data_IF_607344398792
#
_entry.id   IF_607344398792
#
_cell.length_a   1.000
_cell.length_b   1.000
_cell.length_c   1.000
_cell.angle_alpha   90.00
_cell.angle_beta   90.00
_cell.angle_gamma   90.00
#
_symmetry.space_group_name_H-M   'P 1'
#
loop_
_entity.id
_entity.type
_entity.pdbx_description
1 polymer ?
#
# COMPACT_ATOMS: atom_id res chain seq x y z
N UNK A 1 -14.41 -30.94 -4.20
CA UNK A 1 -13.96 -30.45 -3.94
C UNK A 1 -12.82 -29.81 -5.32
N UNK A 2 -13.03 -29.00 -6.02
CA UNK A 2 -12.88 -28.85 -7.29
C UNK A 2 -11.58 -28.08 -7.61
N UNK A 3 -10.46 -28.56 -7.33
CA UNK A 3 -9.05 -28.73 -8.21
C UNK A 3 -9.06 -27.46 -8.88
N UNK A 4 -8.35 -26.29 -9.16
CA UNK A 4 -8.98 -25.51 -10.36
C UNK A 4 -7.53 -25.70 -11.07
N UNK A 5 -7.59 -26.42 -12.39
CA UNK A 5 -6.56 -26.68 -13.00
C UNK A 5 -5.26 -25.81 -13.31
N UNK A 6 -5.20 -24.50 -12.97
CA UNK A 6 -3.92 -23.74 -12.68
C UNK A 6 -3.31 -23.77 -11.53
N UNK A 7 -4.00 -24.65 -10.18
CA UNK A 7 -3.37 -24.78 -9.67
C UNK A 7 -2.30 -25.86 -9.35
N UNK A 8 -2.53 -27.09 -10.07
CA UNK A 8 -1.61 -28.40 -10.02
C UNK A 8 -0.49 -27.70 -11.04
N UNK A 9 -0.86 -27.06 -12.07
CA UNK A 9 0.02 -26.89 -13.16
C UNK A 9 1.32 -25.12 -12.59
N UNK A 10 0.86 -24.97 -11.20
CA UNK A 10 1.82 -23.89 -10.88
C UNK A 10 2.50 -24.81 -9.61
N UNK A 11 2.33 -25.62 -8.85
CA UNK A 11 2.04 -25.79 -7.23
C UNK A 11 3.73 -26.68 -7.22
N UNK A 12 3.71 -27.91 -8.78
CA UNK A 12 5.21 -28.41 -8.61
C UNK A 12 5.97 -28.05 -9.06
N UNK A 13 6.04 -26.70 -9.39
CA UNK A 13 7.03 -26.00 -9.88
C UNK A 13 7.50 -24.81 -8.65
N UNK A 14 6.26 -23.96 -8.43
CA UNK A 14 6.45 -23.28 -7.04
C UNK A 14 6.99 -23.95 -5.85
N UNK A 15 6.31 -25.39 -5.33
CA UNK A 15 6.87 -25.92 -4.16
C UNK A 15 8.57 -26.31 -4.43
N UNK A 16 8.44 -26.44 -5.98
CA UNK A 16 10.44 -26.88 -5.82
C UNK A 16 11.38 -25.68 -5.82
N UNK A 17 10.75 -24.19 -6.04
CA UNK A 17 11.52 -22.92 -5.89
C UNK A 17 11.33 -22.26 -4.25
N UNK A 18 10.31 -23.25 -3.79
CA UNK A 18 9.97 -22.66 -2.32
C UNK A 18 11.30 -23.14 -1.55
N UNK A 19 11.09 -24.43 -1.49
CA UNK A 19 12.42 -25.38 -1.12
C UNK A 19 13.47 -24.50 -1.08
N UNK A 20 13.67 -24.48 -2.22
CA UNK A 20 15.00 -23.86 -2.59
C UNK A 20 15.46 -22.53 -2.17
N UNK A 21 14.22 -21.37 -1.69
CA UNK A 21 14.17 -20.55 -1.02
C UNK A 21 14.53 -20.53 0.40
N UNK A 22 14.17 -21.83 0.96
CA UNK A 22 13.71 -22.19 2.45
C UNK A 22 15.56 -22.19 2.98
N UNK A 23 16.49 -23.48 1.52
CA UNK A 23 17.46 -23.87 2.13
C UNK A 23 18.36 -22.71 1.96
N UNK A 24 18.56 -21.46 0.45
CA UNK A 24 19.11 -21.08 0.95
C UNK A 24 19.12 -19.68 1.97
N UNK A 25 17.95 -19.27 2.71
CA UNK A 25 17.91 -18.53 3.60
C UNK A 25 18.22 -19.05 4.87
N UNK A 26 18.21 -20.18 5.52
CA UNK A 26 18.46 -21.18 5.93
C UNK A 26 20.40 -21.04 6.01
N UNK A 27 21.07 -20.86 4.86
CA UNK A 27 22.54 -20.67 4.75
C UNK A 27 22.83 -19.11 5.09
N UNK A 28 21.91 -18.38 4.57
CA UNK A 28 21.99 -16.68 4.62
C UNK A 28 22.38 -16.59 6.59
N UNK A 29 21.28 -17.06 7.02
CA UNK A 29 20.97 -16.76 8.47
C UNK A 29 22.42 -17.99 9.07
N UNK A 30 23.03 -18.99 9.07
CA UNK A 30 24.24 -19.51 9.04
C UNK A 30 25.53 -18.68 9.17
N UNK A 31 25.59 -17.94 7.51
CA UNK A 31 26.24 -16.71 7.78
C UNK A 31 26.53 -15.57 8.54
N UNK A 32 25.40 -15.34 8.14
CA UNK A 32 25.29 -14.42 9.55
C UNK A 32 25.71 -14.13 10.74
N UNK A 33 25.62 -15.32 11.07
CA UNK A 33 26.11 -15.60 12.40
C UNK A 33 27.81 -15.99 12.95
N UNK A 34 28.26 -16.27 11.70
CA UNK A 34 29.99 -16.08 11.33
C UNK A 34 30.58 -14.99 11.00
N UNK A 35 30.98 -13.90 11.51
CA UNK A 35 31.37 -12.38 11.26
C UNK A 35 32.54 -12.73 10.51
N UNK A 36 33.41 -13.40 9.77
CA UNK A 36 34.35 -13.51 9.08
C UNK A 36 34.24 -13.92 7.47
N UNK A 37 32.94 -13.83 6.95
CA UNK A 37 32.66 -14.27 5.71
C UNK A 37 31.59 -13.25 4.81
N UNK A 38 31.95 -11.99 4.94
CA UNK A 38 30.85 -10.65 4.05
C UNK A 38 30.49 -11.82 2.82
N UNK A 39 32.02 -12.13 1.89
CA UNK A 39 31.78 -11.62 0.35
C UNK A 39 31.00 -13.02 0.19
N UNK A 40 31.00 -14.29 1.00
CA UNK A 40 30.06 -15.37 1.06
C UNK A 40 28.69 -14.80 1.09
N UNK A 41 28.41 -14.36 2.08
CA UNK A 41 27.15 -13.63 2.60
C UNK A 41 26.51 -13.01 1.56
N UNK A 42 27.36 -12.19 0.89
CA UNK A 42 26.71 -11.23 -0.09
C UNK A 42 26.10 -11.78 -1.33
N UNK A 43 27.33 -13.02 -1.84
CA UNK A 43 26.79 -14.09 -2.80
C UNK A 43 25.76 -14.69 -2.72
N UNK A 44 25.53 -15.29 -1.40
CA UNK A 44 24.21 -16.06 -0.85
C UNK A 44 22.63 -15.11 -0.77
N UNK A 45 22.91 -13.76 -0.45
CA UNK A 45 21.72 -12.74 -0.44
C UNK A 45 21.41 -12.21 -1.81
N UNK A 46 22.28 -11.98 -3.33
CA UNK A 46 21.86 -12.52 -4.49
C UNK A 46 21.68 -13.78 -5.10
N UNK A 47 21.76 -15.12 -4.03
CA UNK A 47 21.29 -15.98 -5.34
C UNK A 47 19.81 -16.42 -4.43
N UNK A 48 19.87 -15.36 -2.92
CA UNK A 48 18.18 -15.95 -2.53
C UNK A 48 17.09 -15.16 -2.93
N UNK A 49 17.99 -13.74 -3.59
CA UNK A 49 17.13 -12.87 -4.20
C UNK A 49 16.77 -13.01 -6.26
N UNK A 50 17.27 -13.87 -6.47
CA UNK A 50 17.19 -14.40 -7.63
C UNK A 50 16.20 -15.65 -7.57
N UNK A 51 16.11 -16.34 -6.38
CA UNK A 51 15.57 -17.41 -6.37
C UNK A 51 13.76 -16.89 -6.06
N UNK A 52 13.39 -15.58 -5.20
CA UNK A 52 12.57 -14.85 -5.23
C UNK A 52 12.22 -14.31 -6.16
N UNK A 53 12.93 -13.83 -7.40
CA UNK A 53 12.42 -13.11 -8.44
C UNK A 53 11.79 -13.91 -9.39
N UNK A 54 12.20 -15.73 -8.91
CA UNK A 54 11.87 -17.04 -9.79
C UNK A 54 10.13 -17.37 -9.57
N UNK A 55 10.80 -17.55 -8.34
CA UNK A 55 9.15 -17.14 -7.49
C UNK A 55 8.13 -16.16 -7.71
N UNK A 56 8.35 -14.97 -7.83
CA UNK A 56 7.62 -14.09 -8.30
C UNK A 56 7.55 -14.61 -9.67
N UNK A 57 7.60 -14.99 -10.32
CA UNK A 57 7.18 -14.98 -11.84
C UNK A 57 6.91 -16.39 -11.69
N UNK A 58 6.95 -17.21 -11.14
CA UNK A 58 6.09 -18.43 -10.81
C UNK A 58 4.78 -18.31 -10.05
N UNK A 59 4.77 -17.42 -9.84
CA UNK A 59 2.98 -17.33 -8.88
C UNK A 59 2.44 -16.72 -9.73
N UNK A 60 1.31 -17.43 -9.52
CA UNK A 60 0.07 -16.51 -10.34
C UNK A 60 -1.43 -16.46 -9.54
N UNK A 61 -2.25 -15.14 -9.54
CA UNK A 61 -3.11 -15.37 -8.67
C UNK A 61 -4.47 -14.69 -9.50
N UNK A 62 -5.49 -14.37 -8.68
CA UNK A 62 -6.94 -13.50 -9.16
C UNK A 62 -6.29 -12.10 -9.67
N UNK A 63 -5.46 -11.47 -8.75
CA UNK A 63 -5.50 -10.39 -9.72
C UNK A 63 -4.21 -9.91 -11.19
N UNK A 64 -3.70 -11.08 -11.47
CA UNK A 64 -3.50 -10.82 -12.61
C UNK A 64 -4.82 -11.46 -13.87
N UNK A 65 -5.78 -12.07 -13.35
CA UNK A 65 -6.41 -12.19 -14.40
C UNK A 65 -7.72 -10.85 -14.17
N UNK A 66 -8.06 -10.24 -13.12
CA UNK A 66 -8.55 -8.85 -12.98
C UNK A 66 -7.73 -7.80 -13.82
N UNK A 67 -6.34 -7.67 -14.16
CA UNK A 67 -5.84 -7.22 -14.54
C UNK A 67 -5.83 -7.23 -16.04
N UNK A 68 -5.98 -7.90 -16.50
CA UNK A 68 -5.84 -8.81 -18.36
C UNK A 68 -7.30 -8.47 -18.39
N UNK A 69 -8.25 -8.62 -17.49
CA UNK A 69 -9.79 -8.04 -17.84
C UNK A 69 -9.75 -6.45 -17.74
N UNK A 70 -9.22 -5.74 -17.21
CA UNK A 70 -8.86 -4.22 -17.17
C UNK A 70 -8.08 -4.06 -18.46
N UNK A 71 -7.00 -4.40 -18.89
CA UNK A 71 -6.15 -4.67 -20.07
C UNK A 71 -7.05 -4.76 -21.62
N UNK A 72 -8.01 -5.70 -21.40
CA UNK A 72 -8.75 -5.94 -22.75
C UNK A 72 -9.93 -4.80 -22.84
N UNK A 73 -10.68 -4.21 -21.79
CA UNK A 73 -11.52 -3.65 -22.22
C UNK A 73 -10.75 -2.16 -22.49
N UNK A 74 -9.72 -1.45 -21.48
CA UNK A 74 -8.58 -0.68 -21.95
C UNK A 74 -8.62 -0.24 -23.68
N UNK A 75 -7.71 -1.38 -24.10
CA UNK A 75 -7.72 -1.68 -25.01
C UNK A 75 -8.63 -1.81 -26.33
N UNK A 76 -9.65 -2.12 -25.86
CA UNK A 76 -11.16 -2.36 -26.81
C UNK A 76 -12.21 -0.56 -26.85
N UNK A 77 -12.52 -0.13 -25.56
CA UNK A 77 -12.91 0.77 -25.53
C UNK A 77 -12.12 1.99 -26.12
N UNK A 78 -10.79 2.03 -26.19
CA UNK A 78 -9.87 2.75 -26.95
C UNK A 78 -10.00 2.92 -28.50
N UNK A 79 -10.60 1.81 -29.02
CA UNK A 79 -10.68 1.38 -30.53
C UNK A 79 -12.10 1.74 -30.79
N UNK A 80 -13.12 1.94 -30.00
CA UNK A 80 -14.34 2.48 -29.50
C UNK A 80 -15.39 1.41 -30.80
N UNK A 81 -14.61 0.41 -30.70
CA UNK A 81 -15.61 -1.06 -31.21
C UNK A 81 -16.44 -1.57 -30.21
N UNK A 82 -17.55 -1.83 -31.19
CA UNK A 82 -18.24 -2.57 -30.12
C UNK A 82 -17.74 -4.56 -30.41
N UNK A 83 -18.27 -5.56 -29.41
CA UNK A 83 -18.18 -6.34 -29.44
C UNK A 83 -18.84 -7.10 -30.82
N UNK A 84 -18.06 -7.56 -31.45
CA UNK A 84 -18.61 -8.71 -32.34
C UNK A 84 -19.29 -9.75 -32.17
N UNK A 85 -20.42 -10.13 -32.58
CA UNK A 85 -21.23 -11.39 -32.43
C UNK A 85 -20.57 -12.40 -32.63
N UNK A 86 -20.62 -12.92 -31.45
CA UNK A 86 -19.30 -14.26 -30.89
C UNK A 86 -18.41 -14.41 -30.30
N UNK A 87 -17.77 -12.86 -29.85
CA UNK A 87 -16.95 -13.00 -29.04
C UNK A 87 -16.87 -12.46 -27.78
N UNK A 88 -16.28 -13.22 -27.04
CA UNK A 88 -15.86 -12.78 -25.41
C UNK A 88 -16.94 -11.15 -24.81
N UNK A 89 -17.86 -11.26 -24.84
CA UNK A 89 -18.55 -9.80 -24.28
C UNK A 89 -17.50 -8.84 -22.85
N UNK A 90 -16.43 -8.71 -23.39
CA UNK A 90 -15.66 -8.04 -22.60
C UNK A 90 -16.01 -6.35 -22.19
N UNK A 91 -17.10 -6.24 -22.37
CA UNK A 91 -18.03 -5.06 -22.24
C UNK A 91 -18.16 -5.29 -20.86
N UNK A 92 -18.68 -6.00 -20.27
CA UNK A 92 -19.52 -7.02 -19.06
C UNK A 92 -18.27 -7.17 -17.61
N UNK A 93 -16.86 -6.73 -18.47
CA UNK A 93 -15.97 -7.25 -17.19
C UNK A 93 -15.82 -5.90 -16.19
N UNK A 94 -16.48 -4.82 -16.70
CA UNK A 94 -16.14 -3.62 -15.64
C UNK A 94 -17.25 -3.71 -14.21
N UNK A 95 -18.55 -3.97 -14.91
CA UNK A 95 -19.48 -5.14 -14.35
C UNK A 95 -19.34 -6.07 -13.59
N UNK A 96 -18.34 -7.20 -13.87
CA UNK A 96 -18.13 -8.18 -13.06
C UNK A 96 -17.08 -7.29 -12.07
N UNK A 97 -15.94 -6.82 -12.45
CA UNK A 97 -14.90 -6.21 -11.55
C UNK A 97 -15.67 -5.64 -10.32
N UNK A 98 -16.78 -5.09 -10.64
CA UNK A 98 -17.76 -4.10 -9.10
C UNK A 98 -18.52 -5.24 -9.02
N UNK A 99 -18.67 -6.24 -9.31
CA UNK A 99 -19.41 -7.16 -8.15
C UNK A 99 -18.47 -7.97 -7.22
N UNK A 100 -17.24 -8.20 -7.71
CA UNK A 100 -15.96 -8.78 -7.08
C UNK A 100 -15.35 -7.52 -5.69
N UNK A 101 -15.17 -6.36 -6.34
CA UNK A 101 -15.30 -4.78 -5.20
C UNK A 101 -16.26 -5.11 -4.61
N UNK A 102 -17.55 -5.08 -4.21
CA UNK A 102 -18.48 -4.97 -3.88
C UNK A 102 -18.30 -6.14 -2.41
N UNK A 103 -18.15 -7.21 -3.10
CA UNK A 103 -17.83 -8.82 -2.30
C UNK A 103 -16.43 -8.45 -1.51
N UNK A 104 -16.14 -7.53 -1.43
CA UNK A 104 -14.52 -7.45 -0.81
C UNK A 104 -12.78 -7.99 -1.60
N UNK A 105 -13.06 -7.59 -3.07
CA UNK A 105 -12.23 -8.44 -3.31
C UNK A 105 -11.54 -7.50 -3.93
N UNK A 106 -9.91 -7.62 -3.77
CA UNK A 106 -9.02 -6.41 -3.69
C UNK A 106 -8.92 -6.39 -5.48
N UNK A 107 -9.21 -5.26 -5.90
CA UNK A 107 -8.58 -4.75 -7.55
C UNK A 107 -7.93 -3.64 -7.63
N UNK A 108 -6.60 -3.86 -8.31
CA UNK A 108 -5.94 -2.91 -8.93
C UNK A 108 -6.03 -1.52 -9.29
N UNK A 109 -5.33 -0.59 -8.51
CA UNK A 109 -5.66 0.82 -9.02
C UNK A 109 -4.91 1.71 -10.30
N UNK A 110 -3.21 0.61 -9.81
CA UNK A 110 -2.35 1.58 -10.80
C UNK A 110 -1.53 -0.10 -10.53
N UNK A 111 -1.05 0.27 -11.41
CA UNK A 111 -0.01 -0.98 -12.18
C UNK A 111 1.43 -0.94 -11.80
N UNK A 112 1.95 -1.36 -10.72
CA UNK A 112 3.44 -1.00 -10.22
C UNK A 112 4.35 -1.35 -11.28
N UNK A 113 4.06 -2.14 -11.83
CA UNK A 113 5.66 -2.78 -13.48
C UNK A 113 5.26 -1.70 -13.90
N UNK A 114 4.51 -1.51 -14.91
CA UNK A 114 4.14 -0.42 -15.71
C UNK A 114 4.56 1.44 -15.19
N UNK A 115 4.35 1.66 -14.02
CA UNK A 115 3.77 2.55 -13.89
C UNK A 115 2.62 3.70 -14.07
N UNK A 116 1.32 2.89 -14.29
CA UNK A 116 0.40 3.16 -14.91
C UNK A 116 -1.07 2.69 -14.21
N UNK A 117 -1.93 3.67 -14.86
CA UNK A 117 -2.87 3.77 -13.64
C UNK A 117 -4.15 3.90 -15.22
N UNK A 118 -4.95 2.77 -14.88
CA UNK A 118 -5.83 2.72 -16.39
C UNK A 118 -6.83 2.86 -16.17
N UNK A 119 -7.27 4.41 -16.67
CA UNK A 119 -8.11 5.77 -16.45
C UNK A 119 -9.18 5.45 -17.09
N UNK A 120 -9.24 4.81 -18.38
CA UNK A 120 -11.10 4.19 -18.65
C UNK A 120 -11.34 3.22 -17.84
N UNK A 121 -10.38 1.87 -17.33
CA UNK A 121 -11.28 1.22 -16.62
C UNK A 121 -11.58 1.36 -15.45
N UNK A 122 -11.05 2.09 -14.79
CA UNK A 122 -11.18 2.13 -13.36
C UNK A 122 -12.66 3.01 -12.90
N UNK A 123 -12.41 4.11 -13.45
CA UNK A 123 -14.20 5.48 -13.88
C UNK A 123 -14.90 4.38 -14.41
N UNK A 124 -14.80 3.41 -15.53
CA UNK A 124 -16.02 2.53 -15.61
C UNK A 124 -16.76 1.50 -14.50
N UNK A 125 -15.38 0.99 -13.86
CA UNK A 125 -15.87 0.10 -12.60
C UNK A 125 -16.17 0.76 -11.56
N UNK A 126 -15.74 2.21 -11.28
CA UNK A 126 -16.55 2.77 -10.31
C UNK A 126 -18.10 3.31 -10.53
N UNK A 127 -18.77 3.66 -11.60
CA UNK A 127 -19.77 3.38 -12.46
C UNK A 127 -20.97 2.61 -11.95
N UNK A 128 -20.70 1.22 -12.53
CA UNK A 128 -21.10 0.07 -12.43
C UNK A 128 -21.19 -0.14 -10.79
N UNK A 129 -20.21 0.15 -9.95
CA UNK A 129 -20.24 0.18 -8.17
C UNK A 129 -21.70 1.22 -7.82
N UNK A 130 -21.54 2.35 -8.18
CA UNK A 130 -22.14 3.44 -7.80
C UNK A 130 -23.92 3.30 -8.59
N UNK A 131 -24.08 2.38 -9.92
CA UNK A 131 -25.80 1.72 -10.31
C UNK A 131 -25.89 0.57 -9.66
N UNK A 132 -24.53 -0.15 -9.06
CA UNK A 132 -25.49 -1.46 -8.18
C UNK A 132 -25.48 -0.76 -6.51
N UNK A 133 -24.77 0.28 -5.83
CA UNK A 133 -24.96 0.38 -5.00
C UNK A 133 -25.73 1.80 -4.74
N UNK A 134 -26.41 2.59 -5.69
CA UNK A 134 -26.30 3.67 -5.74
C UNK A 134 -25.22 4.99 -5.00
N UNK A 135 -25.45 5.79 -5.00
CA UNK A 135 -25.07 7.20 -4.16
C UNK A 135 -24.58 7.19 -3.00
N UNK A 136 -23.51 6.45 -2.72
CA UNK A 136 -23.34 6.25 -0.93
C UNK A 136 -21.52 7.46 -0.48
N UNK A 137 -21.79 7.42 0.70
CA UNK A 137 -20.73 8.28 0.81
C UNK A 137 -19.74 7.45 1.07
N UNK A 138 -18.19 7.80 0.78
CA UNK A 138 -17.01 6.33 0.78
C UNK A 138 -16.07 7.60 1.33
N UNK A 139 -14.83 6.66 2.49
CA UNK A 139 -14.14 7.25 3.13
C UNK A 139 -12.84 6.57 2.39
N UNK A 140 -11.32 6.85 2.13
CA UNK A 140 -10.44 6.37 1.26
C UNK A 140 -9.45 6.29 2.43
N UNK A 141 -9.09 4.99 2.87
CA UNK A 141 -8.44 4.97 3.74
C UNK A 141 -6.92 4.67 2.88
N UNK A 142 -5.91 5.61 2.59
CA UNK A 142 -4.63 5.02 2.40
C UNK A 142 -3.52 4.72 2.81
N UNK A 143 -2.61 3.59 2.80
CA UNK A 143 -1.35 3.49 3.29
C UNK A 143 0.05 3.97 2.69
N UNK A 144 1.11 4.15 3.11
CA UNK A 144 2.40 4.24 2.47
C UNK A 144 3.32 3.90 3.82
N UNK A 145 4.70 3.42 3.13
CA UNK A 145 5.57 3.11 3.98
C UNK A 145 6.69 2.40 3.29
N UNK A 146 7.98 2.41 3.87
CA UNK A 146 9.26 1.44 3.36
C UNK A 146 8.59 -0.16 2.77
N UNK A 147 9.35 -0.74 1.66
CA UNK A 147 8.91 -1.80 1.75
C UNK A 147 9.71 -2.81 2.66
N UNK A 148 8.69 -4.11 2.87
CA UNK A 148 8.76 -4.94 3.91
C UNK A 148 8.37 -4.22 5.18
N UNK A 149 7.20 -3.37 5.52
CA UNK A 149 7.19 -2.71 6.55
C UNK A 149 6.19 -3.43 7.72
N UNK A 150 5.16 -4.12 6.70
CA UNK A 150 4.45 -4.52 7.42
C UNK A 150 2.99 -4.23 6.72
N UNK A 151 2.25 -3.52 6.07
CA UNK A 151 1.73 -2.42 5.40
C UNK A 151 0.21 -3.30 5.32
N UNK A 152 0.54 -4.53 4.45
CA UNK A 152 -0.57 -5.18 4.05
C UNK A 152 -0.79 -6.27 5.59
N UNK A 153 -0.08 -6.26 6.61
CA UNK A 153 -0.38 -6.93 7.24
C UNK A 153 -1.12 -6.62 8.42
N UNK A 154 -0.81 -5.01 8.52
CA UNK A 154 -1.38 -4.06 9.50
C UNK A 154 -2.90 -4.14 9.07
N UNK A 155 -2.91 -3.56 7.93
CA UNK A 155 -4.61 -3.42 7.05
C UNK A 155 -5.34 -4.66 7.31
N UNK A 156 -5.12 -6.24 6.92
CA UNK A 156 -5.44 -7.14 7.61
C UNK A 156 -6.07 -7.17 8.66
N UNK A 157 -4.80 -6.73 9.67
CA UNK A 157 -5.28 -6.83 10.61
C UNK A 157 -6.56 -6.22 12.04
N UNK A 158 -5.78 -4.61 10.98
CA UNK A 158 -6.56 -3.31 11.31
C UNK A 158 -8.38 -3.96 10.99
N UNK A 159 -8.47 -4.49 9.96
CA UNK A 159 -10.14 -4.00 8.97
C UNK A 159 -10.73 -5.72 8.49
N UNK A 160 -9.54 -6.66 8.79
CA UNK A 160 -10.22 -8.46 8.50
C UNK A 160 -9.82 -8.78 6.92
N UNK A 161 -9.03 -7.92 6.42
CA UNK A 161 -8.73 -7.69 5.40
C UNK A 161 -8.23 -9.14 4.66
N UNK A 162 -8.40 -9.46 3.26
CA UNK A 162 -6.83 -10.69 2.40
C UNK A 162 -6.32 -9.88 1.40
N UNK A 163 -5.29 -9.31 1.60
CA UNK A 163 -4.16 -8.37 1.13
C UNK A 163 -3.56 -9.41 1.26
N UNK A 164 -2.28 -9.94 -0.08
CA UNK A 164 -1.92 -10.77 -0.25
C UNK A 164 -0.46 -10.22 0.50
N UNK A 165 -0.05 -11.34 1.47
CA UNK A 165 0.71 -11.50 2.17
C UNK A 165 1.89 -12.49 2.13
N UNK A 166 3.03 -12.73 1.46
CA UNK A 166 4.00 -13.34 1.33
C UNK A 166 5.44 -13.04 1.57
N UNK A 167 6.16 -14.29 1.81
CA UNK A 167 7.77 -13.59 1.83
C UNK A 167 8.11 -13.85 0.73
N UNK A 168 8.57 -12.70 -0.35
CA UNK A 168 9.57 -12.73 -1.56
C UNK A 168 8.27 -11.65 -2.37
N UNK A 169 7.20 -11.38 -1.72
CA UNK A 169 6.15 -11.08 -2.80
C UNK A 169 5.40 -9.98 -2.40
N UNK A 170 6.14 -8.29 -2.91
CA UNK A 170 5.41 -7.38 -2.27
C UNK A 170 4.32 -6.71 -3.02
N UNK A 171 3.56 -6.37 -2.41
CA UNK A 171 2.75 -5.66 -3.47
C UNK A 171 2.86 -4.86 -4.42
N UNK A 172 2.75 -4.77 -5.59
CA UNK A 172 3.05 -3.88 -6.74
C UNK A 172 2.21 -3.27 -7.43
N UNK A 173 2.52 -1.67 -7.12
CA UNK A 173 1.36 -0.72 -7.48
C UNK A 173 0.36 -0.46 -6.29
N UNK A 174 -1.04 0.12 -6.62
CA UNK A 174 -2.09 0.04 -5.69
C UNK A 174 -3.12 -1.05 -6.08
N UNK A 175 -3.63 -1.21 -4.63
CA UNK A 175 -4.69 -2.01 -4.78
C UNK A 175 -6.15 -1.11 -3.73
N UNK A 176 -7.26 -1.03 -4.67
CA UNK A 176 -8.51 -0.58 -3.71
C UNK A 176 -9.38 -2.31 -2.88
N UNK A 177 -10.11 -2.12 -2.10
CA UNK A 177 -11.01 -3.19 -1.43
C UNK A 177 -11.62 -2.29 -0.46
N UNK A 178 -13.26 -2.59 -1.20
CA UNK A 178 -14.55 -1.97 -0.54
C UNK A 178 -14.70 -2.43 0.92
N UNK A 179 -15.15 -2.00 1.93
CA UNK A 179 -15.44 -2.71 3.11
C UNK A 179 -17.12 -1.37 3.55
N UNK A 180 -17.85 -1.95 3.88
CA UNK A 180 -19.04 -1.90 3.88
C UNK A 180 -19.11 -1.51 5.74
N UNK A 181 -19.00 -0.30 5.91
CA UNK A 181 -19.73 0.24 7.47
C UNK A 181 -20.94 -0.15 7.87
N UNK A 182 -20.52 -0.80 9.30
CA UNK A 182 -21.55 -1.63 9.82
C UNK A 182 -22.78 -0.50 10.20
N UNK A 183 -24.28 -0.77 10.50
CA UNK A 183 -25.22 -0.03 10.37
C UNK A 183 -25.20 1.07 11.85
N UNK A 184 -24.29 0.21 13.18
CA UNK A 184 -23.99 1.25 13.94
C UNK A 184 -23.33 2.01 13.98
N UNK A 185 -22.05 1.79 13.23
CA UNK A 185 -21.00 2.84 13.07
C UNK A 185 -21.37 4.05 12.08
N UNK A 186 -22.41 3.43 11.00
CA UNK A 186 -22.78 5.03 10.00
C UNK A 186 -22.79 6.40 10.47
N UNK A 187 -23.46 5.89 11.38
CA UNK A 187 -24.10 7.58 12.35
C UNK A 187 -23.47 8.33 12.99
N UNK A 188 -21.95 7.47 13.45
CA UNK A 188 -20.69 7.94 14.11
C UNK A 188 -19.90 8.88 13.19
N UNK A 189 -19.62 7.83 12.02
CA UNK A 189 -18.84 7.79 11.07
C UNK A 189 -18.94 8.90 9.91
N UNK A 190 -20.42 8.98 9.70
CA UNK A 190 -20.31 9.78 8.54
C UNK A 190 -20.53 9.50 7.15
N UNK A 191 -20.39 8.25 6.73
CA UNK A 191 -20.12 7.10 5.92
C UNK A 191 -20.54 5.99 5.39
N UNK A 192 -20.62 5.16 4.36
CA UNK A 192 -21.09 4.12 3.88
C UNK A 192 -20.33 3.35 3.72
N UNK A 193 -19.48 3.54 3.12
CA UNK A 193 -18.49 2.89 3.21
C UNK A 193 -16.94 2.99 2.86
N UNK A 194 -15.88 2.28 3.49
CA UNK A 194 -14.26 2.82 3.54
C UNK A 194 -13.81 2.18 1.99
N UNK A 195 -12.93 2.82 1.33
CA UNK A 195 -12.36 1.86 0.50
C UNK A 195 -10.78 2.19 0.55
N UNK A 196 -10.10 1.19 1.30
CA UNK A 196 -8.68 0.98 2.30
C UNK A 196 -7.84 0.68 0.54
N UNK A 197 -7.16 1.39 0.66
CA UNK A 197 -6.26 1.44 -0.69
C UNK A 197 -4.73 1.17 -0.15
N UNK A 198 -4.07 -0.50 -0.27
CA UNK A 198 -2.97 -0.73 -0.63
C UNK A 198 -1.73 -0.36 -1.09
N UNK A 199 -1.01 -0.32 -0.73
CA UNK A 199 0.53 0.17 -1.45
C UNK A 199 1.81 -0.81 -2.03
N UNK A 200 2.14 -0.69 -2.77
CA UNK A 200 3.68 -1.44 -2.73
C UNK A 200 4.63 -0.54 -1.78
N UNK A 201 5.97 -1.05 -1.53
CA UNK A 201 6.75 -0.59 -0.49
C UNK A 201 7.38 0.36 -1.13
N UNK A 202 7.65 2.23 -0.82
CA UNK A 202 8.83 3.22 -1.25
C UNK A 202 10.24 2.16 -1.14
N UNK A 203 11.04 2.88 -1.65
CA UNK A 203 12.50 2.59 -1.62
C UNK A 203 12.93 0.97 -1.63
N UNK A 204 12.15 0.37 -2.58
CA UNK A 204 12.34 -1.02 -3.07
C UNK A 204 13.96 -1.23 -3.51
N UNK A 205 14.50 -2.35 -2.30
CA UNK A 205 15.96 -2.79 -2.97
C UNK A 205 16.19 -3.23 -3.70
N UNK A 206 15.42 -3.92 -4.86
CA UNK A 206 15.24 -4.50 -5.96
C UNK A 206 15.12 -3.34 -7.15
N UNK A 207 15.00 -2.38 -7.41
CA UNK A 207 15.18 -1.42 -7.95
C UNK A 207 15.99 -0.37 -8.45
N UNK A 208 17.34 -0.71 -6.99
CA UNK A 208 17.76 0.95 -6.87
C UNK A 208 18.67 1.23 -8.21
N UNK A 209 18.37 2.45 -8.30
CA UNK A 209 18.43 4.26 -8.73
C UNK A 209 18.06 5.04 -8.88
N UNK A 210 18.05 5.76 -9.53
CA UNK A 210 16.92 7.64 -9.60
C UNK A 210 15.83 7.44 -10.37
N UNK A 211 15.48 6.35 -11.05
CA UNK A 211 14.32 6.15 -11.31
C UNK A 211 12.96 5.64 -10.78
N UNK A 212 14.06 4.99 -9.45
CA UNK A 212 12.93 4.52 -8.33
C UNK A 212 12.23 5.26 -7.73
N UNK A 213 12.87 6.48 -7.19
CA UNK A 213 12.65 7.78 -6.33
C UNK A 213 11.90 8.59 -7.22
N UNK A 214 11.95 8.57 -8.40
CA UNK A 214 10.26 9.01 -9.39
C UNK A 214 9.30 8.10 -9.08
N UNK A 215 9.43 6.88 -9.34
CA UNK A 215 8.16 6.09 -9.28
C UNK A 215 7.43 5.99 -7.89
N UNK A 216 8.16 6.38 -7.06
CA UNK A 216 8.01 6.24 -5.55
C UNK A 216 7.22 7.61 -5.43
N UNK A 217 7.74 8.54 -5.64
CA UNK A 217 7.05 9.73 -5.97
C UNK A 217 5.83 9.88 -6.44
N UNK A 218 5.61 9.19 -8.11
CA UNK A 218 4.71 9.06 -8.61
C UNK A 218 3.28 8.42 -7.62
N UNK A 219 3.46 7.22 -7.42
CA UNK A 219 2.53 6.51 -6.34
C UNK A 219 2.23 7.04 -5.11
N UNK A 220 3.48 7.66 -4.06
CA UNK A 220 2.73 8.25 -2.94
C UNK A 220 1.80 9.49 -3.57
N UNK A 221 2.20 10.14 -4.95
CA UNK A 221 1.70 11.75 -5.10
C UNK A 221 0.07 11.11 -5.36
N UNK A 222 -0.27 10.01 -6.31
CA UNK A 222 -1.27 9.80 -6.38
C UNK A 222 -2.10 9.00 -5.29
N UNK A 223 -1.48 8.20 -4.43
CA UNK A 223 -2.18 7.28 -3.33
C UNK A 223 -3.28 8.22 -1.92
N UNK A 224 -2.14 9.59 -1.77
CA UNK A 224 -2.31 10.69 -1.34
C UNK A 224 -2.87 11.28 -1.63
N UNK A 225 -3.10 11.83 -2.98
CA UNK A 225 -4.54 12.48 -4.00
C UNK A 225 -5.65 11.83 -3.70
N UNK A 226 -5.38 10.09 -3.98
CA UNK A 226 -6.97 9.74 -3.40
C UNK A 226 -7.15 9.60 -1.95
N UNK A 227 -6.38 9.56 -1.13
CA UNK A 227 -6.69 9.25 0.31
C UNK A 227 -7.17 10.61 0.88
N UNK A 228 -8.28 10.04 1.56
CA UNK A 228 -8.90 11.37 2.66
C UNK A 228 -8.05 11.22 3.92
N UNK A 229 -7.42 10.05 3.93
CA UNK A 229 -6.67 9.89 5.06
C UNK A 229 -5.48 9.03 4.46
N UNK A 230 -4.25 9.46 5.09
CA UNK A 230 -3.41 8.03 4.21
C UNK A 230 -2.39 8.02 5.83
N UNK A 231 -1.94 6.93 5.78
CA UNK A 231 -1.36 6.15 7.02
C UNK A 231 0.08 5.63 6.32
N UNK A 232 0.87 6.31 7.56
CA UNK A 232 2.25 6.40 7.09
C UNK A 232 2.73 5.47 8.10
N UNK A 233 3.41 4.40 7.38
CA UNK A 233 3.66 2.79 8.22
C UNK A 233 4.64 3.38 8.15
N UNK A 234 5.59 3.63 9.28
CA UNK A 234 7.07 3.48 9.97
C UNK A 234 7.41 2.35 10.85
N UNK A 235 8.40 1.58 10.17
CA UNK A 235 8.75 0.54 11.21
C UNK A 235 10.05 0.39 11.24
N UNK A 236 10.20 0.29 12.76
CA UNK A 236 11.45 0.22 13.53
C UNK A 236 12.21 1.79 14.07
N UNK A 237 13.29 2.35 14.20
CA UNK A 237 13.87 3.47 14.35
C UNK A 237 14.78 3.50 13.78
N UNK A 238 15.07 2.93 12.36
CA UNK A 238 16.25 3.22 11.26
C UNK A 238 16.36 5.05 10.87
N UNK A 239 17.28 5.74 11.49
CA UNK A 239 16.64 7.43 10.96
C UNK A 239 17.20 7.37 9.56
N UNK A 240 18.14 6.34 8.44
CA UNK A 240 18.36 7.00 7.12
C UNK A 240 16.98 6.66 6.15
N UNK A 241 16.27 5.03 6.62
CA UNK A 241 15.74 4.74 5.52
C UNK A 241 14.20 5.77 6.09
N UNK A 242 13.99 6.33 7.93
CA UNK A 242 13.08 7.13 7.88
C UNK A 242 13.37 8.55 7.03
N UNK A 243 14.02 8.81 6.61
CA UNK A 243 14.60 9.75 6.33
C UNK A 243 14.09 10.49 4.73
N UNK A 244 14.28 9.28 4.11
CA UNK A 244 13.88 8.88 2.82
C UNK A 244 12.03 8.83 2.64
N UNK A 245 11.94 8.22 3.41
CA UNK A 245 10.58 8.10 3.18
C UNK A 245 9.45 9.46 3.72
N UNK A 246 10.24 10.11 4.34
CA UNK A 246 9.65 11.38 4.92
C UNK A 246 9.81 12.28 3.91
N UNK A 247 10.67 12.52 3.31
CA UNK A 247 10.76 13.31 1.83
C UNK A 247 9.81 13.09 0.96
N UNK A 248 9.99 11.86 0.45
CA UNK A 248 8.64 11.27 -0.40
C UNK A 248 7.25 12.03 0.15
N UNK A 249 6.88 11.73 1.41
CA UNK A 249 5.39 11.81 1.75
C UNK A 249 4.88 13.16 2.27
N UNK A 250 6.41 13.94 2.20
CA UNK A 250 6.27 15.11 2.32
C UNK A 250 6.10 15.99 1.00
N UNK A 251 6.89 15.77 -0.02
CA UNK A 251 6.58 15.67 -1.49
C UNK A 251 5.17 15.68 -1.61
N UNK A 252 4.82 14.82 -1.40
CA UNK A 252 3.28 14.33 -2.45
C UNK A 252 2.29 15.30 -1.17
N UNK A 253 2.53 15.54 -0.08
CA UNK A 253 1.34 16.25 0.38
C UNK A 253 1.78 17.56 -0.11
N UNK A 254 2.76 17.86 -0.53
CA UNK A 254 2.88 19.90 -1.04
C UNK A 254 2.10 19.54 -2.66
N UNK A 255 2.41 18.45 -3.00
CA UNK A 255 1.66 18.82 -4.48
C UNK A 255 -0.02 18.46 -4.08
N UNK A 256 -0.25 18.26 -3.49
CA UNK A 256 -1.71 18.27 -2.97
C UNK A 256 -2.10 19.65 -2.83
N UNK A 257 -1.10 20.47 -2.51
CA UNK A 257 -1.94 22.03 -2.25
C UNK A 257 -1.85 22.80 -3.38
N UNK A 258 -1.14 22.38 -4.35
CA UNK A 258 -0.67 22.76 -6.45
C UNK A 258 -2.25 22.25 -6.43
N UNK A 259 -2.74 20.99 -6.10
CA UNK A 259 -4.19 20.59 -6.85
C UNK A 259 -5.48 20.94 -6.01
N UNK A 260 -4.80 21.31 -4.74
CA UNK A 260 -6.08 22.20 -3.88
C UNK A 260 -6.99 21.00 -3.14
N UNK A 261 -6.21 20.07 -2.89
CA UNK A 261 -6.85 18.83 -2.17
C UNK A 261 -6.13 18.96 -0.84
N UNK A 262 -6.90 18.32 -0.20
CA UNK A 262 -6.71 18.44 1.65
C UNK A 262 -6.86 17.23 2.51
N UNK A 263 -6.19 16.21 1.83
CA UNK A 263 -6.10 14.83 2.90
C UNK A 263 -5.33 15.00 3.94
N UNK A 264 -5.76 14.44 4.99
CA UNK A 264 -4.52 13.77 6.37
C UNK A 264 -3.88 12.82 6.45
N UNK A 265 -3.52 12.78 7.60
CA UNK A 265 -2.59 11.52 7.78
C UNK A 265 -2.44 11.74 8.99
N UNK A 266 -1.95 10.16 9.66
CA UNK A 266 -1.75 9.33 10.52
C UNK A 266 -0.35 8.61 10.50
N UNK A 267 0.76 8.73 11.38
CA UNK A 267 2.07 8.37 11.26
C UNK A 267 1.70 7.15 12.57
N UNK A 268 2.11 5.63 11.85
CA UNK A 268 1.79 4.33 12.76
C UNK A 268 3.40 4.08 12.82
N UNK A 269 3.65 3.88 13.76
CA UNK A 269 5.20 3.76 14.42
C UNK A 269 4.64 2.22 15.03
N UNK A 270 5.25 1.12 13.98
CA UNK A 270 5.08 -0.21 14.49
C UNK A 270 6.52 -0.91 15.22
N UNK A 271 6.41 -2.18 15.32
CA UNK A 271 7.66 -2.67 16.42
C UNK A 271 8.29 -1.78 17.52
N UNK A 272 7.70 -1.33 18.44
CA UNK A 272 8.11 -0.43 19.14
C UNK A 272 8.47 -1.83 20.32
N UNK A 273 9.43 -1.93 21.22
CA UNK A 273 9.46 -2.63 22.48
C UNK A 273 8.82 -2.14 23.20
N UNK A 274 8.11 -0.79 23.83
CA UNK A 274 8.18 -0.70 24.85
C UNK A 274 6.61 0.31 24.61
N UNK A 275 5.53 0.11 25.04
CA UNK A 275 4.56 0.71 25.07
C UNK A 275 4.19 1.77 25.75
N UNK A 276 4.87 1.44 27.12
CA UNK A 276 4.88 1.69 28.51
C UNK A 276 5.48 2.88 28.49
N UNK A 277 6.57 3.71 27.23
CA UNK A 277 7.23 4.71 27.61
C UNK A 277 6.74 6.15 27.10
N UNK A 278 5.33 6.87 27.83
CA UNK A 278 5.37 7.93 28.10
C UNK A 278 6.56 9.30 27.80
N UNK A 279 7.43 8.73 28.24
CA UNK A 279 8.43 9.31 28.37
C UNK A 279 9.70 9.82 26.94
N UNK A 280 9.75 8.43 26.46
CA UNK A 280 10.08 8.21 24.63
C UNK A 280 8.85 9.00 23.90
N UNK A 281 7.75 9.03 24.31
CA UNK A 281 6.73 9.63 23.01
C UNK A 281 7.02 11.08 22.73
N UNK A 282 7.10 11.76 23.72
CA UNK A 282 7.21 13.77 23.66
C UNK A 282 8.90 13.66 22.53
N UNK A 283 10.08 13.19 23.15
CA UNK A 283 11.39 13.61 22.36
C UNK A 283 11.04 12.62 21.14
N UNK A 284 10.42 11.40 20.48
CA UNK A 284 10.25 10.86 19.59
C UNK A 284 9.44 11.71 18.84
N UNK A 285 8.15 12.40 19.19
CA UNK A 285 7.38 13.07 18.57
C UNK A 285 8.20 14.24 18.35
N UNK A 286 9.11 15.20 19.11
CA UNK A 286 9.62 16.18 18.59
C UNK A 286 10.86 15.69 17.55
N UNK A 287 11.88 14.84 17.69
CA UNK A 287 12.37 14.24 16.24
C UNK A 287 11.47 14.01 15.36
N UNK A 288 10.81 13.60 15.31
CA UNK A 288 10.15 13.35 14.36
C UNK A 288 9.34 14.80 13.51
N UNK A 289 8.45 15.80 14.28
CA UNK A 289 8.18 17.05 14.00
C UNK A 289 9.50 17.74 13.13
N UNK A 290 10.95 17.86 13.91
CA UNK A 290 12.29 18.16 13.09
C UNK A 290 12.19 18.21 12.34
N UNK A 291 12.10 16.48 11.87
CA UNK A 291 12.46 16.02 10.66
C UNK A 291 11.61 16.28 9.66
N UNK A 292 10.48 16.22 10.06
CA UNK A 292 9.14 16.56 8.92
C UNK A 292 9.42 17.94 8.42
N UNK A 293 10.04 19.41 9.18
CA UNK A 293 9.53 20.74 9.25
C UNK A 293 11.20 20.51 8.38
N UNK A 294 11.60 19.91 8.78
CA UNK A 294 13.40 19.74 7.69
C UNK A 294 12.94 19.74 6.32
N UNK A 295 12.07 18.25 5.87
CA UNK A 295 11.88 17.91 4.69
C UNK A 295 10.90 18.92 4.02
N UNK A 296 10.49 19.46 4.83
CA UNK A 296 9.42 20.63 4.23
C UNK A 296 10.37 21.66 3.75
N UNK A 297 11.29 22.07 4.10
CA UNK A 297 12.47 23.04 4.18
C UNK A 297 12.90 22.95 3.10
N UNK A 298 13.65 21.64 2.57
CA UNK A 298 14.29 20.69 1.55
C UNK A 298 13.24 20.70 0.51
N UNK A 299 12.41 20.23 0.55
CA UNK A 299 11.11 19.91 -0.87
C UNK A 299 10.59 21.47 -1.22
N UNK A 300 10.55 22.13 -0.38
CA UNK A 300 9.66 23.56 -0.72
C UNK A 300 10.82 24.45 -1.70
N UNK A 301 11.91 24.21 -1.98
CA UNK A 301 12.67 24.31 -3.05
C UNK A 301 12.94 23.56 -4.31
N UNK A 302 12.39 22.28 -4.35
CA UNK A 302 12.42 21.91 -5.82
C UNK A 302 10.65 21.77 -6.29
N UNK A 303 9.54 21.42 -4.92
CA UNK A 303 7.96 21.81 -5.22
C UNK A 303 7.53 23.63 -5.63
N UNK A 304 8.60 24.49 -5.66
CA UNK A 304 8.66 26.02 -5.44
C UNK A 304 7.13 26.54 -4.83
N UNK A 305 7.57 25.89 -3.64
CA UNK A 305 6.37 26.02 -2.55
C UNK A 305 7.25 26.86 -1.36
N UNK A 306 6.28 27.48 -0.81
CA UNK A 306 7.01 28.65 0.18
C UNK A 306 6.16 28.21 1.86
N UNK A 307 6.85 27.28 1.84
CA UNK A 307 6.32 26.07 3.50
C UNK A 307 7.26 26.05 4.26
N UNK A 308 7.04 26.70 5.58
CA UNK A 308 8.82 26.49 6.49
C UNK A 308 8.41 25.18 7.66
N UNK A 309 6.64 24.65 7.46
CA UNK A 309 6.86 23.66 8.32
C UNK A 309 5.50 22.53 8.03
N UNK A 310 5.41 21.17 8.50
CA UNK A 310 4.86 20.45 7.97
C UNK A 310 3.11 20.63 8.23
N UNK A 311 3.27 21.32 9.45
CA UNK A 311 1.75 21.97 10.03
C UNK A 311 0.97 22.33 9.09
N UNK A 312 1.93 23.29 7.89
CA UNK A 312 1.39 24.26 7.21
C UNK A 312 0.83 23.57 5.70
N UNK A 313 1.58 22.52 5.54
CA UNK A 313 1.58 21.52 4.68
C UNK A 313 0.49 21.29 4.33
N UNK A 314 -0.22 20.38 5.84
CA UNK A 314 -1.22 19.56 6.03
C UNK A 314 -1.48 20.18 7.28
N UNK A 315 -3.25 19.74 7.64
CA UNK A 315 -3.76 19.31 9.12
C UNK A 315 -3.21 18.94 10.27
N UNK A 316 -1.69 18.60 10.08
CA UNK A 316 -1.15 17.84 11.15
C UNK A 316 -0.70 18.28 12.82
N UNK A 317 -0.96 17.70 13.77
CA UNK A 317 -0.64 17.57 15.06
C UNK A 317 -0.07 15.90 15.20
N UNK A 318 1.60 16.30 15.99
CA UNK A 318 1.78 15.43 16.39
C UNK A 318 1.72 14.29 17.68
N UNK A 319 0.94 15.17 18.10
CA UNK A 319 0.49 14.87 19.58
C UNK A 319 -0.57 13.65 19.45
N UNK A 320 -1.33 14.31 18.44
CA UNK A 320 -2.71 12.71 17.78
C UNK A 320 -2.32 12.08 16.79
N UNK A 321 -2.00 12.81 16.03
CA UNK A 321 -1.97 12.07 14.15
C UNK A 321 -0.36 11.28 14.64
N UNK A 322 0.12 10.97 15.17
CA UNK A 322 1.39 9.71 15.79
C UNK A 322 0.86 8.78 16.56
N UNK A 323 0.79 7.84 16.32
CA UNK A 323 0.09 6.50 16.93
C UNK A 323 1.90 5.87 17.06
N UNK A 324 1.55 4.67 18.14
CA UNK A 324 2.28 3.31 18.12
C UNK A 324 2.13 2.75 18.34
N UNK A 325 2.15 1.26 17.58
CA UNK A 325 1.64 0.14 17.79
C UNK A 325 2.61 -1.19 18.09
N UNK A 326 2.33 -1.82 19.67
CA UNK A 326 3.34 -3.01 19.55
C UNK A 326 3.35 -4.29 18.64
N UNK A 327 4.56 -4.99 18.68
CA UNK A 327 4.58 -5.79 17.99
C UNK A 327 3.38 -7.16 17.77
N UNK A 328 2.95 -7.02 16.75
CA UNK A 328 1.60 -7.86 16.58
C UNK A 328 1.80 -9.06 16.62
N UNK A 329 2.86 -9.69 17.25
CA UNK A 329 2.79 -11.52 17.14
C UNK A 329 3.24 -11.65 18.27
N UNK A 330 3.61 -11.26 19.14
CA UNK A 330 2.86 -11.74 20.23
C UNK A 330 2.03 -12.20 21.34
N UNK A 331 1.23 -12.75 20.32
CA UNK A 331 0.11 -14.13 20.70
C UNK A 331 -0.95 -13.49 21.19
N UNK A 332 -1.38 -12.47 21.49
CA UNK A 332 -2.93 -11.51 21.65
C UNK A 332 -3.32 -11.30 20.59
N UNK A 333 -4.58 -11.73 19.97
CA UNK A 333 -5.20 -10.83 19.43
C UNK A 333 -5.46 -9.46 19.58
N UNK A 334 -5.60 -8.49 18.85
CA UNK A 334 -5.46 -7.12 19.04
C UNK A 334 -7.02 -7.23 19.72
N UNK A 335 -7.63 -7.49 20.37
CA UNK A 335 -8.96 -7.02 21.04
C UNK A 335 -9.12 -5.62 20.97
N UNK A 336 -10.22 -4.95 20.12
CA UNK A 336 -11.11 -3.81 19.90
C UNK A 336 -10.39 -3.23 20.93
N UNK A 337 -9.46 -2.58 20.29
CA UNK A 337 -9.36 -1.00 21.02
C UNK A 337 -10.29 -0.04 19.91
N UNK A 338 -11.40 0.24 20.11
CA UNK A 338 -12.17 1.22 19.67
C UNK A 338 -11.08 2.58 19.17
N UNK A 339 -10.76 2.34 17.68
CA UNK A 339 -9.63 3.46 17.29
C UNK A 339 -10.98 4.72 16.97
N UNK A 340 -11.09 5.77 18.09
CA UNK A 340 -11.58 7.02 17.91
C UNK A 340 -10.71 7.26 16.67
N UNK A 341 -10.85 7.05 15.00
CA UNK A 341 -10.55 7.81 13.69
C UNK A 341 -11.28 9.28 14.00
N UNK A 342 -10.85 10.48 14.72
CA UNK A 342 -11.65 11.95 14.63
C UNK A 342 -11.10 12.65 13.02
N UNK A 343 -11.95 11.81 12.32
CA UNK A 343 -12.25 12.58 10.85
C UNK A 343 -12.07 14.33 11.40
N UNK A 344 -11.45 15.05 11.18
CA UNK A 344 -11.11 16.31 10.78
C UNK A 344 -11.90 16.47 10.10
N UNK A 345 -12.70 16.45 10.32
CA UNK A 345 -14.07 17.58 8.66
C UNK A 345 -12.76 18.91 8.58
N UNK A 346 -12.35 19.32 7.34
CA UNK A 346 -12.03 19.56 6.29
C UNK A 346 -13.52 20.57 5.99
N UNK A 347 -13.34 21.79 6.46
CA UNK A 347 -14.88 22.81 5.93
C UNK A 347 -14.06 22.93 3.96
N UNK A 348 -15.00 22.60 3.64
CA UNK A 348 -14.76 22.61 1.98
C UNK A 348 -14.78 24.45 1.73
#
# INVERSE_FOLDING_TARGET
MDQLLIDDLTTENVSSILQNYDGTWSEVLMLKEKTEQSDQLRAKQQELEQISEKLDKATFSLEHIYREMGQIYEAHASLQKQPLTGQTDWSQYPELAAELLISGHPIELMDGDAGHVPITWIPRLLEEVIQKLGDKRVFVLSVLGIQSSGKSTMLNAMFGLQFAVSVGRCTKGAFMQLLKVSDEMRDLLKFDYVLVVDTEGLRALELAGDSTLHRDNELATFVVGLGNMTLINVFGENPSEMQDVLQIVVQAFMRMKVVKLSPSCVFVHQNVADVAAAEKSMEGRRRLQEKLDKMVQLAAEEEVYDAQSFSRVISFNVQEDVKYFAQLWEGSPPWLLPIQVTVKASKI
#
